data_IF_450619253540
#
_entry.id   IF_450619253540
#
_cell.length_a   1.000
_cell.length_b   1.000
_cell.length_c   1.000
_cell.angle_alpha   90.00
_cell.angle_beta   90.00
_cell.angle_gamma   90.00
#
_symmetry.space_group_name_H-M   'P 1'
#
loop_
_entity.id
_entity.type
_entity.pdbx_description
1 polymer ?
#
# COMPACT_ATOMS: atom_id res chain seq x y z
N UNK A 1 -11.03 -5.14 -11.06
CA UNK A 1 -10.84 -3.95 -11.40
C UNK A 1 -9.28 -4.60 -12.02
N UNK A 2 -8.90 -3.42 -12.30
CA UNK A 2 -7.06 -3.41 -12.30
C UNK A 2 -6.34 -2.77 -11.61
N UNK A 3 -6.83 -1.42 -10.94
CA UNK A 3 -6.64 -1.07 -9.72
C UNK A 3 -7.88 -0.79 -8.67
N UNK A 4 -7.16 -0.94 -7.30
CA UNK A 4 -8.30 -0.47 -6.65
C UNK A 4 -7.51 0.80 -5.83
N UNK A 5 -7.98 1.77 -5.54
CA UNK A 5 -7.47 2.89 -4.68
C UNK A 5 -8.15 3.02 -3.62
N UNK A 6 -7.88 2.90 -2.09
CA UNK A 6 -8.60 3.89 -1.10
C UNK A 6 -8.54 4.95 -0.69
N UNK A 7 -9.35 5.53 -0.66
CA UNK A 7 -9.55 6.95 -0.18
C UNK A 7 -9.70 6.61 1.44
N UNK A 8 -8.93 6.72 2.05
CA UNK A 8 -9.41 6.67 3.84
C UNK A 8 -9.52 8.26 4.19
N UNK A 9 -10.59 8.67 4.49
CA UNK A 9 -10.42 9.63 5.56
C UNK A 9 -9.71 10.04 7.09
N UNK A 10 -9.20 10.62 6.86
CA UNK A 10 -8.41 11.06 8.06
C UNK A 10 -8.07 12.06 8.58
N UNK A 11 -8.42 12.40 9.89
CA UNK A 11 -9.00 13.93 10.24
C UNK A 11 -7.19 14.25 10.23
N UNK A 12 -7.27 15.59 10.00
CA UNK A 12 -5.93 16.25 9.79
C UNK A 12 -6.27 18.13 9.54
N UNK A 13 -6.19 18.57 11.31
CA UNK A 13 -6.38 19.75 11.51
C UNK A 13 -5.60 20.67 10.27
N UNK A 14 -4.48 20.22 9.71
CA UNK A 14 -3.96 21.53 8.72
C UNK A 14 -4.66 21.16 7.27
N UNK A 15 -4.35 20.00 7.12
CA UNK A 15 -5.30 19.76 5.59
C UNK A 15 -6.58 20.02 5.72
N UNK A 16 -7.06 19.54 6.78
CA UNK A 16 -8.65 20.27 6.73
C UNK A 16 -8.84 21.49 6.81
N UNK A 17 -8.34 22.29 7.19
CA UNK A 17 -7.89 23.55 6.86
C UNK A 17 -7.85 24.22 5.64
N UNK A 18 -6.82 24.05 4.94
CA UNK A 18 -6.38 24.23 3.69
C UNK A 18 -7.38 23.40 3.38
N UNK A 19 -8.04 22.27 2.95
CA UNK A 19 -9.30 22.21 2.43
C UNK A 19 -10.10 22.94 2.52
N UNK A 20 -10.43 23.51 3.27
CA UNK A 20 -11.77 24.25 3.86
C UNK A 20 -12.03 25.76 2.79
N UNK A 21 -10.39 26.26 3.64
CA UNK A 21 -10.09 27.93 3.03
C UNK A 21 -10.01 27.70 1.47
N UNK A 22 -9.80 26.89 1.01
CA UNK A 22 -9.64 26.19 -0.84
C UNK A 22 -11.25 26.59 -1.20
N UNK A 23 -12.12 25.63 -0.72
CA UNK A 23 -13.40 25.34 -0.85
C UNK A 23 -14.00 27.15 -0.82
N UNK A 24 -13.97 27.24 0.58
CA UNK A 24 -14.40 28.96 0.73
C UNK A 24 -13.90 29.86 -0.47
N UNK A 25 -13.14 29.63 -0.60
CA UNK A 25 -12.08 30.73 -1.53
C UNK A 25 -13.09 30.38 -3.01
N UNK A 26 -12.99 29.20 -3.49
CA UNK A 26 -13.30 29.00 -4.76
C UNK A 26 -15.21 29.18 -5.13
N UNK A 27 -15.39 29.24 -3.92
CA UNK A 27 -17.13 29.32 -3.65
C UNK A 27 -17.33 31.07 -3.68
N UNK A 28 -16.46 31.40 -2.99
CA UNK A 28 -16.90 33.36 -2.70
C UNK A 28 -16.32 33.89 -4.19
N UNK A 29 -15.37 33.36 -4.64
CA UNK A 29 -15.13 33.81 -5.99
C UNK A 29 -15.97 34.14 -6.83
N UNK A 30 -16.31 32.63 -7.29
CA UNK A 30 -17.68 32.17 -8.12
C UNK A 30 -18.78 33.09 -7.97
N UNK A 31 -19.14 33.34 -6.80
CA UNK A 31 -20.24 34.41 -5.91
C UNK A 31 -20.07 35.59 -6.40
N UNK A 32 -18.84 36.13 -6.16
CA UNK A 32 -18.60 37.75 -6.56
C UNK A 32 -18.60 38.07 -8.29
N UNK A 33 -18.47 37.10 -8.85
CA UNK A 33 -18.46 37.11 -10.18
C UNK A 33 -19.61 36.93 -11.31
N UNK A 34 -20.15 35.97 -10.08
CA UNK A 34 -21.76 35.93 -10.49
C UNK A 34 -22.58 37.10 -10.36
N UNK A 35 -22.59 37.92 -8.60
CA UNK A 35 -23.23 39.10 -8.18
C UNK A 35 -22.57 40.38 -9.32
N UNK A 36 -21.48 40.33 -9.39
CA UNK A 36 -20.59 41.80 -10.42
C UNK A 36 -21.53 41.80 -11.80
N UNK A 37 -21.70 40.15 -12.50
CA UNK A 37 -22.29 40.57 -13.43
C UNK A 37 -23.63 40.96 -13.52
N UNK A 38 -24.46 40.87 -12.53
CA UNK A 38 -25.74 41.06 -12.16
C UNK A 38 -25.87 42.76 -11.85
N UNK A 39 -25.25 42.98 -10.96
CA UNK A 39 -25.13 44.45 -10.45
C UNK A 39 -23.60 45.04 -10.17
N UNK A 40 -23.48 45.82 -11.23
CA UNK A 40 -22.06 46.05 -10.78
C UNK A 40 -21.44 46.27 -9.49
N UNK A 41 -20.35 46.14 -8.68
CA UNK A 41 -19.88 46.29 -7.34
C UNK A 41 -19.04 46.96 -7.32
N UNK A 42 -19.33 48.47 -6.93
CA UNK A 42 -18.36 49.08 -6.67
C UNK A 42 -16.66 48.44 -6.01
N UNK A 43 -15.66 49.00 -6.65
CA UNK A 43 -14.06 48.83 -6.10
C UNK A 43 -13.67 46.94 -7.01
N UNK A 44 -15.00 46.44 -7.49
CA UNK A 44 -14.53 45.08 -7.95
C UNK A 44 -14.08 45.19 -9.86
N UNK A 45 -13.16 45.35 -10.02
CA UNK A 45 -12.90 45.41 -11.40
C UNK A 45 -12.06 44.09 -11.98
N UNK A 46 -12.04 44.19 -13.23
CA UNK A 46 -11.23 42.68 -13.57
C UNK A 46 -10.52 42.39 -13.42
N UNK A 47 -9.20 43.11 -12.67
CA UNK A 47 -7.80 43.04 -12.17
C UNK A 47 -8.26 42.70 -10.99
N UNK A 48 -9.22 42.89 -9.89
CA UNK A 48 -9.40 42.14 -8.74
C UNK A 48 -9.85 40.98 -8.99
N UNK A 49 -11.07 40.93 -10.00
CA UNK A 49 -11.35 39.36 -10.22
C UNK A 49 -9.97 38.31 -10.77
N UNK A 50 -9.31 38.79 -12.01
CA UNK A 50 -7.88 38.10 -11.85
C UNK A 50 -7.39 37.56 -10.96
N UNK A 51 -7.27 38.47 -9.99
CA UNK A 51 -6.04 37.90 -8.85
C UNK A 51 -6.87 37.04 -7.85
N UNK A 52 -8.10 37.38 -7.72
CA UNK A 52 -8.81 35.96 -6.96
C UNK A 52 -9.19 34.61 -7.23
N UNK A 53 -9.06 34.60 -8.94
CA UNK A 53 -9.51 33.65 -9.82
C UNK A 53 -7.86 32.83 -9.73
N UNK A 54 -6.69 33.48 -9.82
CA UNK A 54 -5.79 32.90 -10.25
C UNK A 54 -5.45 31.85 -8.97
N UNK A 55 -5.57 31.36 -7.71
CA UNK A 55 -5.59 30.51 -7.15
C UNK A 55 -5.85 29.48 -7.25
N UNK A 56 -7.22 29.69 -7.73
CA UNK A 56 -8.71 28.55 -8.37
C UNK A 56 -8.61 28.24 -9.38
N UNK A 57 -7.43 28.47 -10.82
CA UNK A 57 -7.95 28.43 -11.26
C UNK A 57 -7.00 27.05 -11.62
N UNK A 58 -7.31 26.24 -12.56
CA UNK A 58 -6.17 24.86 -13.17
C UNK A 58 -4.89 25.86 -14.30
N UNK A 59 -3.81 25.56 -14.66
CA UNK A 59 -2.91 25.88 -14.90
C UNK A 59 -2.98 25.20 -16.17
N UNK A 60 -3.88 24.29 -16.21
CA UNK A 60 -4.42 23.81 -17.74
C UNK A 60 -5.92 23.90 -17.91
N UNK A 61 -6.07 24.43 -18.84
CA UNK A 61 -7.78 24.72 -19.47
C UNK A 61 -8.47 23.79 -19.50
N UNK A 62 -9.21 23.16 -18.41
CA UNK A 62 -10.40 21.61 -19.05
C UNK A 62 -10.30 21.58 -20.25
N UNK A 63 -10.86 22.37 -21.05
CA UNK A 63 -10.90 22.23 -23.02
C UNK A 63 -9.80 21.70 -23.70
N UNK A 64 -8.74 21.96 -22.93
CA UNK A 64 -7.04 22.14 -23.93
C UNK A 64 -6.69 20.27 -23.13
N UNK A 65 -7.10 20.35 -22.15
CA UNK A 65 -6.97 19.19 -21.39
C UNK A 65 -7.84 17.91 -21.83
N UNK A 66 -9.11 17.81 -22.29
CA UNK A 66 -9.87 16.88 -22.77
C UNK A 66 -9.38 17.24 -24.67
N UNK A 67 -8.80 18.11 -25.55
CA UNK A 67 -8.63 17.81 -26.41
C UNK A 67 -7.03 17.11 -26.56
N UNK A 68 -6.50 17.32 -25.89
CA UNK A 68 -5.21 16.35 -25.39
C UNK A 68 -5.50 14.87 -25.05
N UNK A 69 -6.02 14.69 -24.41
CA UNK A 69 -6.62 13.30 -23.93
C UNK A 69 -6.59 12.49 -25.12
N UNK A 70 -7.78 12.95 -26.12
CA UNK A 70 -8.60 12.52 -26.87
C UNK A 70 -7.37 12.78 -28.27
N UNK A 71 -6.81 13.50 -28.55
CA UNK A 71 -4.89 13.50 -29.28
C UNK A 71 -4.78 12.62 -28.82
N UNK A 72 -3.99 12.38 -27.79
CA UNK A 72 -3.14 11.22 -27.59
C UNK A 72 -3.69 9.78 -27.78
N UNK A 73 -5.37 9.43 -27.67
CA UNK A 73 -5.70 8.42 -27.57
C UNK A 73 -5.69 7.93 -29.34
N UNK A 74 -5.61 8.74 -30.22
CA UNK A 74 -6.53 8.53 -31.46
C UNK A 74 -5.01 9.08 -32.00
N UNK A 75 -3.91 9.22 -31.82
CA UNK A 75 -2.99 9.28 -32.25
C UNK A 75 -0.86 8.69 -32.19
N UNK A 76 -1.08 8.02 -30.77
CA UNK A 76 -0.47 7.84 -30.04
C UNK A 76 -0.61 5.97 -29.53
N UNK A 77 0.00 4.80 -30.26
CA UNK A 77 0.21 3.49 -30.18
C UNK A 77 1.76 3.39 -29.99
N UNK A 78 2.19 3.40 -28.46
CA UNK A 78 2.60 2.57 -28.39
C UNK A 78 3.77 1.44 -28.39
N UNK A 79 4.53 0.94 -28.49
CA UNK A 79 5.39 -0.35 -28.74
C UNK A 79 6.23 -0.56 -27.37
N UNK A 80 5.82 -1.76 -26.73
CA UNK A 80 6.78 -2.75 -25.63
C UNK A 80 8.34 -2.21 -26.42
N UNK A 81 8.71 -1.95 -25.66
CA UNK A 81 10.67 -2.02 -25.32
C UNK A 81 10.94 -2.89 -24.67
N UNK A 82 12.11 -3.89 -24.87
CA UNK A 82 12.45 -5.15 -23.91
C UNK A 82 12.29 -4.75 -22.81
N UNK A 83 13.33 -3.56 -22.45
CA UNK A 83 13.72 -3.76 -20.88
C UNK A 83 12.36 -3.12 -20.01
N UNK A 84 11.40 -2.65 -21.10
CA UNK A 84 9.90 -2.28 -20.36
C UNK A 84 9.47 -3.75 -19.97
N UNK A 85 9.50 -4.65 -21.05
CA UNK A 85 9.09 -5.83 -20.79
C UNK A 85 9.89 -6.85 -19.45
N UNK A 86 10.95 -6.37 -19.73
CA UNK A 86 11.77 -7.13 -18.25
C UNK A 86 11.24 -7.05 -16.76
N UNK A 87 10.91 -5.19 -16.68
CA UNK A 87 9.89 -5.02 -15.41
C UNK A 87 9.20 -5.50 -15.18
N UNK A 88 7.89 -5.68 -16.11
CA UNK A 88 6.65 -5.94 -16.24
C UNK A 88 6.88 -7.14 -16.00
N UNK A 89 7.59 -8.15 -16.51
CA UNK A 89 7.17 -9.56 -16.23
C UNK A 89 8.36 -9.98 -15.04
N UNK A 90 9.39 -9.19 -15.02
CA UNK A 90 9.85 -9.26 -13.35
C UNK A 90 8.63 -9.39 -12.76
N UNK A 91 7.89 -8.18 -12.07
CA UNK A 91 6.97 -7.83 -11.02
C UNK A 91 5.95 -8.90 -11.20
N UNK A 92 5.31 -9.12 -12.32
CA UNK A 92 4.37 -10.28 -12.37
C UNK A 92 4.70 -11.52 -11.98
N UNK A 93 6.07 -12.14 -12.25
CA UNK A 93 6.77 -13.30 -11.43
C UNK A 93 6.79 -13.04 -9.92
N UNK A 94 6.83 -11.83 -9.78
CA UNK A 94 6.98 -11.71 -7.78
C UNK A 94 5.94 -11.30 -7.47
N UNK A 95 4.67 -11.11 -8.05
CA UNK A 95 3.21 -11.28 -7.66
C UNK A 95 2.99 -12.61 -7.03
N UNK A 96 3.58 -13.22 -8.65
CA UNK A 96 2.83 -14.28 -8.39
C UNK A 96 3.74 -15.29 -7.72
N UNK A 97 4.49 -15.53 -7.09
CA UNK A 97 5.77 -16.21 -6.00
C UNK A 97 4.99 -15.77 -4.45
N UNK A 98 4.53 -14.81 -4.95
CA UNK A 98 3.96 -13.96 -3.36
C UNK A 98 2.56 -15.06 -3.13
N UNK A 99 2.03 -15.24 -4.55
CA UNK A 99 0.38 -16.10 -4.29
C UNK A 99 0.57 -17.68 -4.41
N UNK A 100 1.72 -18.13 -4.65
CA UNK A 100 1.60 -19.84 -4.71
C UNK A 100 1.98 -19.82 -2.68
N UNK A 101 2.35 -19.20 -1.67
CA UNK A 101 2.06 -19.46 -0.73
C UNK A 101 0.64 -18.77 0.33
N UNK A 102 -0.33 -20.03 -0.19
CA UNK A 102 -1.84 -19.67 0.72
C UNK A 102 -2.69 -18.73 0.87
N UNK A 103 -2.73 -18.00 -0.19
CA UNK A 103 -3.07 -16.62 -0.39
C UNK A 103 -4.68 -16.66 -1.29
N UNK A 104 -5.64 -15.69 -0.74
CA UNK A 104 -7.01 -16.05 -1.76
C UNK A 104 -7.21 -15.14 -2.98
N UNK A 105 -5.88 -14.39 -3.25
CA UNK A 105 -6.09 -13.73 -4.56
C UNK A 105 -5.35 -13.91 -5.21
N UNK A 106 -5.82 -14.65 -6.60
CA UNK A 106 -4.89 -15.38 -7.33
C UNK A 106 -4.41 -14.09 -8.17
N UNK A 107 -3.30 -14.07 -8.45
CA UNK A 107 -2.47 -13.40 -9.50
C UNK A 107 -2.52 -14.06 -10.52
N UNK A 108 -3.60 -13.76 -11.46
CA UNK A 108 -3.75 -14.09 -12.95
C UNK A 108 -3.10 -13.81 -14.45
N UNK A 109 -3.30 -14.50 -15.42
CA UNK A 109 -2.67 -13.68 -16.50
C UNK A 109 -3.00 -12.33 -16.81
N UNK A 110 -4.47 -11.90 -16.31
CA UNK A 110 -5.37 -10.56 -16.64
C UNK A 110 -4.61 -9.49 -15.71
N UNK A 111 -3.88 -9.65 -15.08
CA UNK A 111 -3.09 -8.82 -13.92
C UNK A 111 -1.71 -8.52 -14.15
N UNK A 112 -1.00 -9.21 -15.59
CA UNK A 112 -0.16 -9.02 -16.57
C UNK A 112 -0.51 -8.14 -17.78
N UNK A 113 -1.48 -8.18 -18.45
CA UNK A 113 -2.48 -7.68 -19.17
C UNK A 113 -2.76 -6.05 -18.82
N UNK A 114 -2.96 -6.00 -17.62
CA UNK A 114 -3.56 -4.76 -16.56
C UNK A 114 -2.35 -3.72 -16.68
N UNK A 115 -0.83 -4.64 -16.28
CA UNK A 115 0.20 -4.12 -16.45
C UNK A 115 0.64 -3.52 -17.99
N UNK A 116 0.66 -4.35 -18.89
CA UNK A 116 0.60 -3.52 -19.63
C UNK A 116 -0.19 -2.53 -20.35
N UNK A 117 -1.87 -2.57 -20.09
CA UNK A 117 -2.50 -1.71 -20.45
C UNK A 117 -1.89 -0.04 -19.58
N UNK A 118 -2.04 -0.33 -18.60
CA UNK A 118 -1.53 0.95 -17.67
C UNK A 118 -0.07 1.40 -18.28
N UNK A 119 1.07 1.03 -18.62
CA UNK A 119 2.60 1.00 -19.28
C UNK A 119 2.09 1.60 -20.50
N UNK A 120 1.14 1.32 -21.44
CA UNK A 120 0.74 2.05 -22.27
C UNK A 120 -0.45 3.56 -21.93
N UNK A 121 -0.89 3.32 -21.22
CA UNK A 121 -1.42 5.07 -20.95
C UNK A 121 -0.46 5.94 -20.48
N UNK A 122 0.73 5.43 -19.75
CA UNK A 122 1.78 6.17 -19.21
C UNK A 122 2.88 6.59 -20.33
N UNK A 123 2.96 5.86 -21.33
CA UNK A 123 3.68 5.85 -22.46
C UNK A 123 2.73 7.23 -23.59
N UNK A 124 1.27 6.78 -23.17
CA UNK A 124 0.63 7.48 -24.58
C UNK A 124 0.38 9.18 -23.83
N UNK A 125 0.69 9.56 -22.19
CA UNK A 125 0.06 10.85 -21.60
C UNK A 125 1.04 11.54 -22.39
N UNK A 126 2.79 11.05 -22.47
CA UNK A 126 3.67 12.18 -22.80
C UNK A 126 3.70 11.60 -24.39
N UNK A 127 2.40 11.28 -24.93
CA UNK A 127 2.88 10.83 -26.70
C UNK A 127 3.60 10.36 -27.63
N UNK A 128 4.19 9.55 -26.59
CA UNK A 128 5.92 8.36 -27.27
C UNK A 128 5.46 7.42 -27.51
N UNK A 129 6.12 7.01 -28.81
CA UNK A 129 5.59 5.69 -29.77
C UNK A 129 6.39 4.41 -29.43
N UNK A 130 7.03 4.14 -27.83
CA UNK A 130 7.54 3.47 -27.13
C UNK A 130 7.43 3.61 -25.54
N UNK A 131 7.09 2.35 -24.62
CA UNK A 131 6.72 1.97 -23.72
C UNK A 131 8.85 1.87 -22.99
N UNK A 132 9.00 3.03 -22.24
CA UNK A 132 10.04 2.51 -21.27
C UNK A 132 10.29 1.75 -20.24
N UNK A 133 11.24 1.62 -19.85
CA UNK A 133 11.49 1.49 -18.28
C UNK A 133 10.84 2.06 -17.54
N UNK A 134 11.06 3.06 -17.27
CA UNK A 134 10.48 4.22 -17.08
C UNK A 134 9.12 4.15 -16.70
N UNK A 135 8.21 3.73 -17.77
CA UNK A 135 6.88 3.96 -17.98
C UNK A 135 6.60 2.37 -17.11
N UNK A 136 7.00 1.30 -17.12
CA UNK A 136 6.80 -0.11 -16.55
C UNK A 136 7.11 0.27 -15.37
N UNK A 137 8.39 0.73 -14.79
CA UNK A 137 8.37 1.16 -13.33
C UNK A 137 7.52 2.11 -12.51
N UNK A 138 6.72 3.35 -13.15
CA UNK A 138 6.01 3.71 -12.41
C UNK A 138 4.67 3.26 -12.42
N UNK A 139 4.41 2.09 -13.56
CA UNK A 139 2.64 1.17 -13.43
C UNK A 139 3.40 0.76 -11.81
N UNK A 140 4.64 -0.17 -12.08
CA UNK A 140 4.91 -0.99 -10.87
C UNK A 140 4.50 -0.19 -9.34
N UNK A 141 4.84 1.14 -9.13
CA UNK A 141 4.65 1.63 -8.31
C UNK A 141 3.78 2.00 -8.22
N UNK A 142 2.53 2.31 -8.60
CA UNK A 142 1.16 2.59 -8.59
C UNK A 142 0.29 1.66 -8.11
N UNK A 143 0.21 0.19 -8.97
CA UNK A 143 0.04 -1.41 -8.46
C UNK A 143 0.46 -1.65 -7.46
N UNK A 144 1.62 -1.28 -7.21
CA UNK A 144 2.05 -1.77 -5.72
C UNK A 144 1.38 -1.31 -4.32
N UNK A 145 1.37 0.04 -5.03
CA UNK A 145 0.88 0.85 -3.78
C UNK A 145 -0.34 0.84 -3.51
N UNK A 146 -1.65 0.76 -4.71
CA UNK A 146 -2.76 0.47 -4.84
C UNK A 146 -2.73 -1.47 -3.88
N UNK A 147 -1.84 -2.00 -4.12
CA UNK A 147 -2.35 -3.75 -3.64
C UNK A 147 -1.74 -3.28 -1.80
N UNK A 148 -0.54 -2.43 -1.50
CA UNK A 148 -0.68 -2.70 -0.38
C UNK A 148 -1.39 -1.84 0.59
N UNK A 149 -2.14 -1.30 -0.20
CA UNK A 149 -3.16 0.11 0.37
C UNK A 149 -4.60 -0.94 0.71
N UNK A 150 -4.73 -2.04 0.00
CA UNK A 150 -6.02 -2.95 0.15
C UNK A 150 -5.36 -4.11 1.21
N UNK A 151 -4.48 -4.07 1.59
CA UNK A 151 -3.88 -4.94 2.43
C UNK A 151 -3.56 -4.18 3.62
N UNK A 152 -3.85 -3.40 3.63
CA UNK A 152 -3.75 -2.19 4.73
C UNK A 152 -4.78 -1.93 5.64
N UNK A 153 -4.95 -2.25 6.65
CA UNK A 153 -6.36 -2.11 7.55
C UNK A 153 -6.66 -0.93 8.23
N UNK A 154 -6.89 0.21 7.90
CA UNK A 154 -6.15 1.59 9.10
C UNK A 154 -6.89 1.12 10.67
N UNK A 155 -7.56 0.29 10.86
CA UNK A 155 -7.80 0.70 12.76
C UNK A 155 -6.28 -0.52 13.08
N UNK A 156 -5.59 -1.10 12.31
CA UNK A 156 -4.32 -1.68 13.36
C UNK A 156 -3.07 -1.27 13.06
N UNK A 157 -3.06 -0.06 12.14
CA UNK A 157 -1.42 -0.02 11.66
C UNK A 157 -0.64 -0.94 11.84
N UNK A 158 -0.47 -1.79 11.45
CA UNK A 158 0.46 -2.89 11.23
C UNK A 158 0.19 -2.90 9.40
N UNK A 159 1.44 -3.13 8.97
CA UNK A 159 1.26 -3.78 7.18
C UNK A 159 1.39 -5.10 7.56
N UNK A 160 0.22 -5.09 7.23
CA UNK A 160 -0.18 -7.05 6.93
C UNK A 160 -0.96 -7.35 5.03
N UNK A 161 -0.45 -7.74 4.60
CA UNK A 161 -0.73 -9.02 3.79
C UNK A 161 -0.85 -10.11 4.39
N UNK A 162 -0.09 -10.06 5.68
CA UNK A 162 -0.36 -11.40 6.44
C UNK A 162 -2.13 -11.47 7.48
N UNK A 163 -2.48 -10.59 6.89
CA UNK A 163 -4.00 -10.58 7.82
C UNK A 163 -5.28 -11.44 6.67
N UNK A 164 -4.73 -12.37 6.31
CA UNK A 164 -5.79 -13.34 5.81
C UNK A 164 -5.16 -14.25 7.13
N UNK A 165 -3.72 -14.72 7.65
CA UNK A 165 -3.07 -15.50 8.61
C UNK A 165 -2.06 -15.28 9.03
N UNK A 166 -2.51 -14.21 10.47
CA UNK A 166 -1.74 -14.32 11.78
C UNK A 166 -0.84 -13.16 11.75
N UNK A 167 -0.09 -12.36 11.40
CA UNK A 167 0.84 -11.32 11.65
C UNK A 167 2.11 -11.21 12.07
N UNK A 168 2.70 -12.10 11.52
CA UNK A 168 4.22 -12.47 11.89
C UNK A 168 5.58 -12.40 10.68
N UNK A 169 6.79 -11.72 10.65
CA UNK A 169 7.83 -12.02 9.82
C UNK A 169 8.28 -13.48 10.01
N UNK A 170 8.36 -13.90 8.35
CA UNK A 170 8.98 -15.46 8.38
C UNK A 170 9.78 -15.84 8.49
N UNK A 171 11.06 -15.47 9.41
CA UNK A 171 11.80 -15.78 10.73
C UNK A 171 11.22 -15.63 11.91
N UNK A 172 10.65 -15.17 12.42
CA UNK A 172 9.72 -15.35 13.38
C UNK A 172 8.62 -16.31 13.61
N UNK A 173 7.79 -16.31 12.73
CA UNK A 173 7.21 -17.40 12.17
C UNK A 173 7.74 -19.08 12.41
N UNK A 174 9.11 -18.80 11.86
CA UNK A 174 10.18 -20.16 11.83
C UNK A 174 10.47 -20.76 12.93
N UNK A 175 10.64 -19.48 13.65
CA UNK A 175 11.06 -19.36 15.22
C UNK A 175 9.92 -20.11 16.42
N UNK A 176 8.58 -18.78 16.54
CA UNK A 176 7.00 -19.52 17.33
C UNK A 176 6.85 -21.44 16.43
N UNK A 177 7.14 -21.82 15.62
CA UNK A 177 6.59 -23.30 14.91
C UNK A 177 7.77 -23.92 16.01
N UNK A 178 8.90 -23.33 15.51
CA UNK A 178 10.10 -24.27 16.11
C UNK A 178 10.09 -23.96 17.42
N UNK A 179 9.44 -23.02 18.46
CA UNK A 179 9.59 -23.02 19.63
C UNK A 179 8.22 -23.76 20.64
N UNK A 180 6.95 -23.97 19.82
CA UNK A 180 6.26 -24.81 20.10
C UNK A 180 6.25 -26.42 19.74
N UNK A 181 7.22 -26.76 19.20
CA UNK A 181 7.54 -27.69 18.56
C UNK A 181 8.52 -29.05 19.13
N UNK A 182 9.75 -27.60 19.79
CA UNK A 182 10.03 -28.03 21.21
C UNK A 182 9.79 -28.41 22.30
N UNK A 183 8.78 -27.51 22.45
CA UNK A 183 7.85 -27.57 24.17
C UNK A 183 7.20 -28.77 24.01
N UNK A 184 6.70 -29.21 22.75
CA UNK A 184 6.02 -30.37 22.84
C UNK A 184 6.67 -32.25 22.67
N UNK A 185 7.82 -31.46 22.50
CA UNK A 185 8.88 -32.92 21.73
C UNK A 185 9.51 -33.14 23.27
N UNK A 186 9.54 -32.07 23.97
CA UNK A 186 10.40 -32.28 25.23
C UNK A 186 9.37 -32.25 26.44
N UNK A 187 8.39 -32.11 26.20
CA UNK A 187 6.87 -32.30 27.52
C UNK A 187 7.18 -33.32 28.01
N UNK A 188 6.88 -33.70 29.35
CA UNK A 188 6.66 -34.54 29.92
C UNK A 188 5.13 -35.20 29.79
N UNK A 189 4.75 -36.06 31.02
CA UNK A 189 3.54 -36.38 30.40
C UNK A 189 2.19 -36.16 30.76
N UNK A 190 2.69 -34.76 31.51
CA UNK A 190 1.64 -33.80 32.32
C UNK A 190 2.00 -32.59 31.12
N UNK A 191 2.47 -32.25 29.97
CA UNK A 191 2.62 -31.53 28.80
C UNK A 191 3.37 -30.50 29.58
N UNK A 192 4.67 -30.62 30.08
CA UNK A 192 5.69 -29.37 30.75
C UNK A 192 7.02 -29.54 30.05
N UNK A 193 7.61 -29.05 30.14
CA UNK A 193 8.79 -28.66 29.41
C UNK A 193 10.10 -27.49 30.22
N UNK A 194 11.00 -27.79 30.39
CA UNK A 194 11.98 -26.53 30.74
C UNK A 194 12.47 -25.96 29.74
N UNK A 195 12.44 -24.53 30.35
CA UNK A 195 12.71 -23.56 29.17
C UNK A 195 13.98 -23.65 29.02
N UNK A 196 15.03 -23.90 29.89
CA UNK A 196 16.56 -23.92 29.24
C UNK A 196 16.56 -25.01 28.52
N UNK A 197 15.98 -26.22 28.36
CA UNK A 197 15.84 -27.15 27.15
C UNK A 197 16.13 -26.69 26.16
N UNK A 198 14.75 -26.34 25.71
CA UNK A 198 14.25 -25.62 24.55
C UNK A 198 14.82 -24.53 24.00
N UNK A 199 15.55 -23.29 25.10
CA UNK A 199 16.34 -22.35 24.75
C UNK A 199 18.00 -23.25 23.96
N UNK A 200 18.34 -24.42 24.27
CA UNK A 200 19.29 -24.74 23.76
C UNK A 200 19.39 -25.66 22.33
N UNK A 201 17.97 -26.15 23.05
CA UNK A 201 17.90 -26.92 21.56
C UNK A 201 17.63 -26.16 20.55
N UNK A 202 17.10 -24.54 20.65
CA UNK A 202 16.50 -24.17 19.44
C UNK A 202 17.98 -23.37 18.88
N UNK A 203 19.00 -23.01 20.35
CA UNK A 203 20.48 -22.21 19.68
C UNK A 203 21.32 -23.19 18.97
N UNK A 204 20.88 -24.10 19.27
CA UNK A 204 21.81 -25.35 18.45
C UNK A 204 21.06 -25.37 16.46
N UNK A 205 19.83 -25.37 17.05
CA UNK A 205 19.00 -25.00 15.70
C UNK A 205 19.68 -23.80 14.64
N UNK A 206 20.58 -22.82 14.92
CA UNK A 206 20.83 -21.36 14.69
C UNK A 206 19.99 -20.46 14.78
N UNK A 207 18.87 -20.83 15.66
CA UNK A 207 18.18 -19.50 16.47
C UNK A 207 18.89 -18.55 17.58
N UNK A 208 18.66 -17.19 17.82
CA UNK A 208 19.09 -16.35 18.40
C UNK A 208 18.86 -16.76 19.91
N UNK A 209 19.32 -16.93 20.84
CA UNK A 209 19.13 -17.03 22.21
C UNK A 209 18.23 -16.12 22.88
N UNK A 210 18.31 -14.83 22.49
CA UNK A 210 17.75 -13.48 22.87
C UNK A 210 16.14 -13.92 22.33
N UNK A 211 16.49 -14.10 21.16
CA UNK A 211 14.94 -13.72 20.25
C UNK A 211 14.13 -15.05 20.84
N UNK A 212 14.52 -16.36 20.90
CA UNK A 212 14.06 -17.86 21.56
C UNK A 212 13.50 -16.94 23.09
N UNK A 213 13.84 -16.28 23.97
CA UNK A 213 14.08 -15.62 25.14
C UNK A 213 12.44 -15.17 24.95
N UNK A 214 13.00 -13.73 23.70
CA UNK A 214 11.96 -12.83 23.92
C UNK A 214 10.44 -12.80 23.47
N UNK A 215 10.43 -14.52 23.02
CA UNK A 215 9.71 -15.18 21.95
C UNK A 215 8.81 -15.76 22.82
N UNK A 216 9.17 -16.71 23.73
CA UNK A 216 8.95 -17.35 25.25
C UNK A 216 8.15 -16.50 26.01
N UNK A 217 8.68 -15.27 26.34
CA UNK A 217 8.44 -14.28 27.62
C UNK A 217 7.03 -13.72 26.65
N UNK A 218 6.95 -13.39 25.11
CA UNK A 218 5.65 -13.12 24.36
C UNK A 218 4.47 -14.35 25.15
N UNK A 219 5.00 -15.52 25.02
CA UNK A 219 4.13 -16.71 24.94
C UNK A 219 3.14 -16.20 26.16
N UNK A 220 4.10 -16.48 27.42
CA UNK A 220 3.22 -16.41 28.79
C UNK A 220 2.58 -14.85 28.77
N UNK A 221 3.20 -13.48 28.00
CA UNK A 221 2.57 -12.37 27.71
C UNK A 221 0.54 -12.53 27.45
N UNK A 222 0.70 -13.25 26.55
CA UNK A 222 -0.11 -13.58 25.33
C UNK A 222 -1.49 -14.21 25.69
N UNK A 223 -0.71 -15.42 27.05
CA UNK A 223 -1.81 -16.47 27.58
C UNK A 223 -1.41 -17.62 26.42
N UNK A 224 -0.88 -17.93 25.62
CA UNK A 224 -0.86 -19.09 24.83
C UNK A 224 0.38 -19.69 25.65
N UNK A 225 1.18 -19.69 26.36
CA UNK A 225 1.70 -20.51 27.23
C UNK A 225 1.21 -20.20 28.77
N UNK A 226 1.44 -21.04 30.29
CA UNK A 226 1.72 -20.75 31.39
C UNK A 226 3.07 -21.37 31.53
N UNK A 227 3.68 -20.85 32.83
CA UNK A 227 5.02 -21.33 33.98
C UNK A 227 4.18 -21.81 35.30
N UNK A 228 3.87 -23.03 35.15
CA UNK A 228 3.47 -23.52 36.34
C UNK A 228 4.36 -23.73 37.59
N UNK A 229 5.48 -23.51 37.33
CA UNK A 229 7.00 -23.51 38.29
C UNK A 229 7.59 -22.88 37.70
N UNK A 230 8.76 -21.87 37.98
CA UNK A 230 9.71 -21.12 37.73
C UNK A 230 10.96 -22.52 36.97
N UNK A 231 11.11 -21.63 35.54
CA UNK A 231 11.59 -22.54 34.55
C UNK A 231 11.48 -23.56 34.04
N UNK A 232 10.07 -23.99 34.07
CA UNK A 232 8.51 -24.83 33.33
C UNK A 232 7.87 -24.16 32.72
N UNK A 233 7.68 -24.31 31.34
CA UNK A 233 6.50 -24.06 30.62
C UNK A 233 5.44 -24.99 30.25
N UNK A 234 4.44 -25.14 29.78
CA UNK A 234 3.07 -25.34 29.54
C UNK A 234 2.83 -24.94 28.93
N UNK A 235 2.34 -25.11 27.44
CA UNK A 235 1.49 -24.47 26.17
C UNK A 235 -0.25 -24.83 26.96
N UNK A 236 -0.96 -23.79 26.46
CA UNK A 236 -2.10 -24.00 26.96
C UNK A 236 -3.42 -24.18 25.74
#
# INVERSE_FOLDING_TARGET
>A
FDLIFILADKPDHARDNAIAEHILKAHGVGELIAQHARDPIDGVDDEYIQRELAPVTPEIEPAMLRKYVAYAKRTCFPILSLEAKDVLVGYYMRLRDLADSNKPVPVTARQLEALVRLAEASARVRLAKTITADDAERVVRIVDTCLRQVAYDPKTGTFDIDKVATGISKGKRDLIRAIKEAIRENADVSGRAQIAQIVDVLTQQGFGREDVRKQIDNFLRSGEAMEPKNGVIKLI
#
